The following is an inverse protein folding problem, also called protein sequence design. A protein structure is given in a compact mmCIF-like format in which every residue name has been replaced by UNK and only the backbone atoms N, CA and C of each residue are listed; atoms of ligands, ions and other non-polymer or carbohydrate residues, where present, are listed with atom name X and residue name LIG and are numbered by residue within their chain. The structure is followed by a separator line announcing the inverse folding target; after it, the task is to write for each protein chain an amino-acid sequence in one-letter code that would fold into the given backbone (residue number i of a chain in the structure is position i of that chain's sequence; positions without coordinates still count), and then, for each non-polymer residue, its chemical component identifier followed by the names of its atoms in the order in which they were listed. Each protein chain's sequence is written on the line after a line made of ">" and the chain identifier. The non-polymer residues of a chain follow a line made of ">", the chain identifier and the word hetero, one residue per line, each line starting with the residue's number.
data_IF_289591125155
#
_entry.id   IF_289591125155
#
_cell.length_a   1.000
_cell.length_b   1.000
_cell.length_c   1.000
_cell.angle_alpha   90.00
_cell.angle_beta   90.00
_cell.angle_gamma   90.00
#
_symmetry.space_group_name_H-M   'P 1'
#
loop_
_entity.id
_entity.type
_entity.pdbx_description
1 polymer ?
#
# COMPACT_ATOMS: atom_id res chain seq x y z
N UNK A 1 -53.64 5.39 -38.77
CA UNK A 1 -51.98 6.05 -38.54
C UNK A 1 -52.01 6.68 -37.34
N UNK A 2 -51.59 6.29 -36.34
CA UNK A 2 -50.89 6.93 -34.76
C UNK A 2 -49.60 6.04 -34.85
N UNK A 3 -48.51 6.96 -35.14
CA UNK A 3 -46.86 6.86 -34.88
C UNK A 3 -47.01 6.77 -33.54
N UNK A 4 -46.99 5.99 -32.89
CA UNK A 4 -46.19 5.64 -31.24
C UNK A 4 -45.03 6.01 -31.49
N UNK A 5 -44.60 7.25 -31.60
CA UNK A 5 -43.29 8.07 -30.90
C UNK A 5 -43.03 7.44 -29.75
N UNK A 6 -42.25 6.37 -29.56
CA UNK A 6 -41.78 5.98 -28.32
C UNK A 6 -40.54 7.00 -27.56
N UNK A 7 -41.40 7.63 -26.71
CA UNK A 7 -40.36 8.77 -26.22
C UNK A 7 -39.16 7.87 -25.52
N UNK A 8 -38.07 8.53 -25.96
CA UNK A 8 -36.93 8.41 -25.06
C UNK A 8 -36.98 8.67 -23.18
N UNK A 9 -37.82 8.16 -22.61
CA UNK A 9 -37.59 7.81 -21.65
C UNK A 9 -36.59 6.62 -20.99
N UNK A 10 -35.64 7.18 -20.24
CA UNK A 10 -34.68 5.73 -19.97
C UNK A 10 -35.20 6.04 -18.53
N UNK A 11 -35.79 4.89 -17.99
CA UNK A 11 -36.36 4.96 -16.18
C UNK A 11 -34.95 4.85 -15.81
N UNK A 12 -34.36 5.41 -14.92
CA UNK A 12 -33.05 6.21 -14.32
C UNK A 12 -33.57 5.57 -12.72
N UNK A 13 -33.15 4.76 -11.98
CA UNK A 13 -33.04 4.57 -10.51
C UNK A 13 -32.52 5.79 -9.90
N UNK A 14 -32.92 6.12 -8.81
CA UNK A 14 -33.09 6.94 -8.03
C UNK A 14 -31.32 7.46 -7.32
N UNK A 15 -30.73 8.02 -7.47
CA UNK A 15 -29.25 8.03 -6.61
C UNK A 15 -28.87 6.82 -5.93
N UNK A 16 -29.76 7.26 -4.59
CA UNK A 16 -30.08 6.50 -3.69
C UNK A 16 -30.04 5.08 -3.44
N UNK A 17 -30.63 4.42 -4.47
CA UNK A 17 -30.50 3.34 -4.70
C UNK A 17 -29.55 2.92 -5.37
N UNK A 18 -28.82 3.81 -5.78
CA UNK A 18 -27.36 2.97 -6.49
C UNK A 18 -26.54 3.48 -5.39
N UNK A 19 -26.44 3.92 -5.01
CA UNK A 19 -25.56 4.17 -3.50
C UNK A 19 -25.68 2.68 -2.82
N UNK A 20 -27.07 2.52 -2.57
CA UNK A 20 -27.54 1.46 -1.91
C UNK A 20 -26.61 -0.09 -2.66
N UNK A 21 -26.82 -0.54 -3.48
CA UNK A 21 -26.27 -1.34 -4.52
C UNK A 21 -24.61 -1.22 -4.60
N UNK A 22 -23.80 0.05 -4.54
CA UNK A 22 -22.53 0.07 -4.65
C UNK A 22 -22.00 0.29 -2.88
N UNK A 23 -22.76 0.10 -2.39
CA UNK A 23 -22.90 0.10 -0.56
C UNK A 23 -22.15 -1.54 -0.36
N UNK A 24 -22.97 -2.04 -1.29
CA UNK A 24 -23.08 -3.45 -0.89
C UNK A 24 -21.54 -4.42 -1.47
N UNK A 25 -21.32 -3.82 -2.32
CA UNK A 25 -20.11 -3.89 -3.10
C UNK A 25 -18.72 -3.84 -1.86
N UNK A 26 -17.51 -5.47 -1.72
CA UNK A 26 -16.37 -5.38 -1.24
C UNK A 26 -15.48 -5.22 -1.72
N UNK A 27 -14.53 -3.97 -1.20
CA UNK A 27 -13.36 -3.59 -2.05
C UNK A 27 -12.57 -4.96 -2.13
N UNK A 28 -12.47 -5.70 -1.33
CA UNK A 28 -12.08 -7.53 -1.32
C UNK A 28 -12.36 -8.47 -1.97
N UNK A 29 -13.35 -7.81 -2.76
CA UNK A 29 -14.00 -9.20 -4.07
C UNK A 29 -13.41 -8.80 -5.19
N UNK A 30 -12.51 -10.02 -5.94
CA UNK A 30 -11.95 -9.79 -7.32
C UNK A 30 -12.87 -9.16 -8.12
N UNK A 31 -14.08 -9.13 -8.16
CA UNK A 31 -15.32 -8.87 -9.20
C UNK A 31 -15.76 -7.10 -9.42
N UNK A 32 -15.18 -6.61 -7.55
CA UNK A 32 -15.92 -5.36 -7.51
C UNK A 32 -15.36 -4.02 -8.35
N UNK A 33 -13.90 -4.34 -8.82
CA UNK A 33 -13.10 -3.22 -9.88
C UNK A 33 -14.13 -3.69 -11.67
N UNK A 34 -14.08 -4.67 -11.66
CA UNK A 34 -14.89 -5.26 -13.10
C UNK A 34 -16.29 -4.55 -12.88
N UNK A 35 -16.80 -4.68 -11.97
CA UNK A 35 -18.04 -4.27 -12.06
C UNK A 35 -18.11 -2.66 -12.19
N UNK A 36 -17.57 -2.01 -11.61
CA UNK A 36 -17.76 -0.88 -11.31
C UNK A 36 -16.83 -0.47 -12.75
N UNK A 37 -16.02 -0.58 -13.14
CA UNK A 37 -15.55 0.06 -14.71
C UNK A 37 -16.32 -0.62 -16.11
N UNK A 38 -17.77 -1.57 -15.89
CA UNK A 38 -18.72 -1.99 -16.67
C UNK A 38 -19.94 -0.85 -16.35
N UNK A 39 -19.92 -0.65 -15.17
CA UNK A 39 -21.18 0.90 -15.00
C UNK A 39 -20.93 1.81 -14.96
N UNK A 40 -18.90 2.45 -15.21
CA UNK A 40 -18.85 3.10 -15.61
C UNK A 40 -19.08 3.77 -16.93
N UNK A 41 -19.24 2.76 -17.77
CA UNK A 41 -19.14 2.41 -19.10
C UNK A 41 -20.48 2.59 -20.11
N UNK A 42 -21.73 2.49 -18.67
CA UNK A 42 -23.23 2.16 -19.54
C UNK A 42 -23.72 3.86 -19.79
N UNK A 43 -23.70 4.79 -19.17
CA UNK A 43 -24.05 5.62 -19.65
C UNK A 43 -23.23 6.96 -18.83
N UNK A 44 -23.80 8.32 -19.18
CA UNK A 44 -23.08 9.29 -18.57
C UNK A 44 -23.57 9.82 -16.58
N UNK A 45 -25.26 9.30 -16.73
CA UNK A 45 -25.50 9.48 -15.75
C UNK A 45 -25.07 8.32 -14.42
N UNK A 46 -25.35 7.40 -14.95
CA UNK A 46 -24.63 5.93 -14.12
C UNK A 46 -22.78 6.23 -13.95
N UNK A 47 -22.05 6.63 -14.46
CA UNK A 47 -20.55 6.94 -14.57
C UNK A 47 -20.59 8.45 -13.42
N UNK A 48 -21.34 9.71 -13.77
CA UNK A 48 -21.54 10.32 -12.86
C UNK A 48 -21.34 10.01 -11.00
N UNK A 49 -22.63 8.93 -10.80
CA UNK A 49 -22.93 8.57 -9.64
C UNK A 49 -21.86 7.46 -9.32
N UNK A 50 -21.42 6.85 -10.32
CA UNK A 50 -20.21 5.68 -9.80
C UNK A 50 -18.82 6.26 -9.85
N UNK A 51 -18.41 7.54 -9.85
CA UNK A 51 -17.26 7.96 -10.40
C UNK A 51 -17.36 8.95 -8.68
N UNK A 52 -18.45 9.34 -7.98
CA UNK A 52 -18.36 10.03 -7.11
C UNK A 52 -18.94 9.20 -5.69
N UNK A 53 -18.98 8.00 -6.08
CA UNK A 53 -19.37 6.70 -4.99
C UNK A 53 -18.02 6.75 -3.96
N UNK A 54 -18.37 6.68 -2.52
CA UNK A 54 -17.48 6.34 -1.69
C UNK A 54 -16.41 5.05 -1.70
N UNK A 55 -17.05 4.02 -2.41
CA UNK A 55 -16.14 2.42 -2.60
C UNK A 55 -14.87 3.04 -3.34
N UNK A 56 -14.66 4.33 -4.15
CA UNK A 56 -13.06 4.49 -4.59
C UNK A 56 -12.21 4.66 -3.56
N UNK A 57 -12.59 5.63 -2.17
CA UNK A 57 -12.04 5.44 -1.02
C UNK A 57 -11.42 4.19 -0.63
N UNK A 58 -12.04 3.53 -1.04
CA UNK A 58 -12.02 2.30 0.10
C UNK A 58 -10.84 1.66 -0.42
N UNK A 59 -11.43 1.34 -1.71
CA UNK A 59 -10.39 0.60 -3.10
C UNK A 59 -9.20 1.43 -2.91
N UNK A 60 -8.96 2.23 -3.03
CA UNK A 60 -8.08 3.30 -2.83
C UNK A 60 -6.78 2.82 -1.69
N UNK A 61 -7.29 2.83 -0.12
CA UNK A 61 -6.69 2.66 0.75
C UNK A 61 -6.19 1.42 1.23
N UNK A 62 -7.35 0.45 0.59
CA UNK A 62 -6.95 -1.53 0.61
C UNK A 62 -5.75 -1.40 -0.78
N UNK A 63 -5.95 -1.08 -1.06
CA UNK A 63 -5.17 -0.57 -2.76
C UNK A 63 -3.46 -0.63 -2.56
N UNK A 64 -3.35 0.85 -1.86
CA UNK A 64 -2.50 1.53 -2.02
C UNK A 64 -1.68 1.64 -0.32
N UNK A 65 -1.17 1.16 -0.34
CA UNK A 65 -0.77 0.93 1.02
C UNK A 65 0.67 1.64 1.49
N UNK A 66 1.00 2.04 0.54
CA UNK A 66 2.60 2.19 -0.39
C UNK A 66 2.75 3.56 -0.87
N UNK A 67 3.16 4.02 -0.52
CA UNK A 67 3.21 6.07 -1.19
C UNK A 67 4.29 6.80 -0.54
N UNK A 68 4.45 7.75 -1.76
CA UNK A 68 5.96 9.07 -1.11
C UNK A 68 4.90 9.73 -0.82
N UNK A 69 5.01 10.83 0.84
CA UNK A 69 4.00 11.46 1.31
C UNK A 69 3.98 12.73 0.43
N UNK A 70 5.12 13.61 -0.01
CA UNK A 70 4.86 14.77 -1.24
C UNK A 70 4.38 14.39 -2.44
N UNK A 71 4.09 13.23 -2.93
CA UNK A 71 3.49 13.00 -4.13
C UNK A 71 1.87 12.81 -3.47
N UNK A 72 1.98 12.18 -2.49
CA UNK A 72 0.24 12.02 -1.98
C UNK A 72 -0.29 13.26 -1.68
N UNK A 73 0.36 14.46 -0.93
CA UNK A 73 -0.11 15.43 -1.05
C UNK A 73 -0.47 16.49 -1.93
N UNK A 74 0.35 15.91 -3.20
CA UNK A 74 0.16 17.09 -4.45
C UNK A 74 -1.15 15.94 -4.94
N UNK A 75 -1.36 14.60 -4.99
CA UNK A 75 -2.60 14.27 -5.50
C UNK A 75 -3.90 14.89 -4.42
N UNK A 76 -3.45 14.83 -3.52
CA UNK A 76 -4.95 15.59 -2.62
C UNK A 76 -5.05 16.87 -2.89
N UNK A 77 -3.90 17.34 -3.20
CA UNK A 77 -4.35 19.24 -3.37
C UNK A 77 -5.11 19.36 -4.90
N UNK A 78 -4.56 18.24 -5.74
CA UNK A 78 -4.57 18.14 -7.18
C UNK A 78 -6.14 18.45 -7.26
N UNK A 79 -6.28 16.91 -6.94
CA UNK A 79 -8.21 16.32 -6.46
C UNK A 79 -9.30 17.15 -5.79
N UNK A 80 -10.21 17.97 -5.92
CA UNK A 80 -11.19 17.79 -5.28
C UNK A 80 -12.79 17.54 -4.89
N UNK A 81 -13.54 17.67 -4.26
CA UNK A 81 -14.64 17.16 -4.76
C UNK A 81 -15.10 15.45 -4.29
N UNK A 82 -16.75 15.04 -4.24
CA UNK A 82 -16.90 13.79 -4.15
C UNK A 82 -15.69 13.07 -5.10
N UNK A 83 -15.71 12.84 -6.19
CA UNK A 83 -14.96 12.02 -7.22
C UNK A 83 -13.71 12.00 -6.68
N UNK A 84 -12.83 13.27 -5.71
CA UNK A 84 -11.65 13.14 -5.83
C UNK A 84 -10.82 11.47 -5.65
N UNK A 85 -11.50 10.51 -4.91
CA UNK A 85 -10.68 9.05 -4.91
C UNK A 85 -10.83 8.19 -6.42
N UNK A 86 -11.75 8.67 -7.03
CA UNK A 86 -11.91 7.77 -8.36
C UNK A 86 -10.38 8.32 -9.06
N UNK A 87 -10.45 9.99 -9.42
CA UNK A 87 -9.30 10.50 -9.66
C UNK A 87 -8.05 10.28 -9.23
N UNK A 88 -7.43 9.92 -7.88
CA UNK A 88 -7.01 9.35 -7.44
C UNK A 88 -5.91 7.79 -7.48
N UNK A 89 -7.41 7.09 -7.65
CA UNK A 89 -7.17 5.60 -7.78
C UNK A 89 -6.74 5.46 -9.20
N UNK A 90 -7.48 6.05 -10.41
CA UNK A 90 -6.98 5.69 -11.54
C UNK A 90 -5.25 6.43 -11.97
N UNK A 91 -4.96 7.96 -11.31
CA UNK A 91 -3.76 8.24 -10.99
C UNK A 91 -2.35 7.25 -11.01
N UNK A 92 -2.76 6.23 -9.80
CA UNK A 92 -2.20 5.56 -9.15
C UNK A 92 -2.23 4.25 -10.23
N UNK A 93 -3.19 3.65 -10.49
CA UNK A 93 -3.18 2.76 -11.87
C UNK A 93 -2.32 2.96 -12.46
N UNK A 94 -2.51 4.37 -13.84
CA UNK A 94 -1.50 5.01 -14.70
C UNK A 94 0.41 4.69 -14.09
N UNK A 95 0.24 5.32 -13.23
CA UNK A 95 1.75 4.68 -12.20
C UNK A 95 1.87 2.86 -12.04
N UNK A 96 1.32 2.40 -11.74
CA UNK A 96 1.22 0.98 -11.70
C UNK A 96 1.59 0.44 -13.26
N UNK A 97 0.94 1.10 -14.06
CA UNK A 97 0.85 0.49 -15.72
C UNK A 97 2.38 1.16 -15.79
N UNK A 98 3.10 1.67 -15.18
CA UNK A 98 4.52 2.63 -16.06
C UNK A 98 5.39 1.48 -15.33
N UNK A 99 4.99 1.27 -14.19
CA UNK A 99 6.43 0.21 -13.63
C UNK A 99 5.96 -0.80 -13.95
N UNK A 100 5.04 -1.91 -14.35
CA UNK A 100 4.95 -2.80 -15.01
C UNK A 100 5.75 -3.35 -16.57
N UNK A 101 5.32 -2.15 -16.82
CA UNK A 101 5.83 -2.14 -18.12
C UNK A 101 7.67 -1.79 -18.05
N UNK A 102 7.89 -1.28 -16.96
CA UNK A 102 9.55 -0.66 -16.53
C UNK A 102 9.82 -2.54 -16.50
N UNK A 103 9.22 -3.01 -15.92
CA UNK A 103 9.83 -4.35 -14.81
C UNK A 103 9.67 -5.50 -16.20
N UNK A 104 8.76 -5.35 -17.21
CA UNK A 104 8.94 -6.53 -18.54
C UNK A 104 10.11 -5.86 -19.19
N UNK A 105 10.07 -4.63 -19.39
CA UNK A 105 11.55 -4.43 -19.89
C UNK A 105 12.93 -4.89 -19.49
N UNK A 106 13.03 -4.66 -18.58
CA UNK A 106 13.93 -5.06 -17.20
C UNK A 106 14.51 -6.40 -17.11
N UNK A 107 13.36 -7.13 -17.41
CA UNK A 107 13.43 -8.57 -17.84
C UNK A 107 13.64 -9.21 -18.81
N UNK A 108 13.22 -8.14 -19.78
CA UNK A 108 13.28 -9.01 -21.53
C UNK A 108 14.76 -8.05 -22.13
N UNK A 109 15.02 -7.08 -21.62
CA UNK A 109 15.96 -6.11 -22.87
C UNK A 109 17.31 -5.51 -21.54
N UNK A 110 18.35 -6.89 -22.15
CA UNK A 110 19.54 -6.23 -20.98
C UNK A 110 20.29 -5.12 -21.00
N UNK A 111 20.02 -4.45 -22.41
CA UNK A 111 20.38 -2.90 -22.62
C UNK A 111 19.37 -2.01 -22.11
N UNK A 112 20.06 -0.88 -21.25
CA UNK A 112 19.64 -0.07 -20.66
C UNK A 112 18.80 -0.65 -19.44
N UNK A 113 18.67 -1.91 -18.71
CA UNK A 113 17.95 -2.44 -17.38
C UNK A 113 18.24 -1.22 -16.41
N UNK A 114 19.90 -0.82 -16.55
CA UNK A 114 20.17 0.27 -14.93
C UNK A 114 19.49 1.92 -15.45
N UNK A 115 19.05 2.31 -16.47
CA UNK A 115 18.18 3.12 -16.18
C UNK A 115 16.97 3.40 -15.94
N UNK A 116 16.06 2.35 -16.21
CA UNK A 116 15.31 2.09 -16.34
C UNK A 116 14.70 1.26 -14.85
N UNK A 117 15.55 0.67 -14.35
CA UNK A 117 15.76 0.55 -13.09
C UNK A 117 15.73 2.07 -11.86
N UNK A 118 16.79 2.99 -12.12
CA UNK A 118 16.84 4.26 -12.13
C UNK A 118 15.41 4.70 -11.81
N UNK A 119 14.71 4.52 -13.16
CA UNK A 119 13.22 5.34 -13.34
C UNK A 119 12.76 4.86 -11.69
N UNK A 120 12.19 3.30 -11.39
CA UNK A 120 11.48 2.92 -10.79
C UNK A 120 12.42 3.08 -9.33
N UNK A 121 13.42 3.13 -9.16
CA UNK A 121 13.92 3.77 -7.70
C UNK A 121 13.84 5.16 -7.49
N UNK A 122 13.69 5.93 -8.51
CA UNK A 122 14.18 7.74 -8.60
C UNK A 122 12.95 8.59 -8.67
N UNK A 123 11.84 8.19 -9.81
CA UNK A 123 10.88 8.34 -9.74
C UNK A 123 9.54 7.69 -9.46
N UNK A 124 9.43 6.75 -9.35
CA UNK A 124 8.17 5.81 -9.20
C UNK A 124 8.62 5.70 -7.71
N UNK A 125 9.23 5.15 -7.08
CA UNK A 125 9.84 4.44 -5.65
C UNK A 125 8.55 4.11 -5.29
N UNK A 126 8.27 4.52 -3.97
CA UNK A 126 7.04 3.79 -3.24
C UNK A 126 5.58 3.78 -3.67
N UNK A 127 5.55 4.84 -4.52
CA UNK A 127 4.62 4.89 -5.12
C UNK A 127 3.76 3.82 -6.34
N UNK A 128 4.17 2.48 -6.48
CA UNK A 128 4.47 1.42 -7.41
C UNK A 128 4.73 0.12 -6.51
N UNK A 129 4.97 0.13 -5.19
CA UNK A 129 5.18 -0.77 -4.30
C UNK A 129 3.93 -2.10 -3.77
N UNK A 130 2.63 -1.24 -3.84
CA UNK A 130 1.98 -2.13 -3.63
C UNK A 130 1.71 -2.98 -5.14
N UNK A 131 1.95 -2.68 -6.40
CA UNK A 131 1.72 -2.99 -8.06
C UNK A 131 2.49 -3.99 -7.58
N UNK A 132 4.11 -3.54 -7.84
CA UNK A 132 5.32 -4.85 -7.70
C UNK A 132 4.77 -6.24 -6.71
N UNK A 133 4.29 -5.61 -5.02
CA UNK A 133 3.85 -6.90 -4.81
C UNK A 133 3.11 -7.59 -5.33
N UNK A 134 1.82 -7.22 -5.78
CA UNK A 134 1.16 -8.34 -6.54
C UNK A 134 1.81 -8.97 -7.35
N UNK A 135 2.81 -8.70 -8.39
CA UNK A 135 3.53 -9.27 -9.10
C UNK A 135 4.42 -10.26 -8.71
N UNK A 136 4.99 -9.79 -7.26
CA UNK A 136 5.55 -11.09 -6.38
C UNK A 136 4.50 -12.33 -5.69
N UNK A 137 3.18 -12.09 -5.81
CA UNK A 137 2.61 -13.09 -5.66
C UNK A 137 1.66 -13.85 -7.20
N UNK A 138 2.42 -13.02 -8.01
CA UNK A 138 1.79 -14.15 -9.49
C UNK A 138 1.40 -15.29 -9.55
N UNK A 139 0.31 -16.04 -9.58
CA UNK A 139 0.40 -17.58 -8.97
C UNK A 139 1.22 -18.66 -10.11
N UNK A 140 1.70 -19.88 -9.64
CA UNK A 140 3.13 -20.26 -10.04
C UNK A 140 2.13 -21.33 -11.25
N UNK A 141 2.72 -22.02 -11.93
CA UNK A 141 2.17 -23.18 -12.65
C UNK A 141 2.23 -24.54 -11.53
N UNK A 142 1.25 -24.94 -11.75
CA UNK A 142 1.24 -25.96 -10.70
C UNK A 142 2.08 -26.48 -10.26
N UNK A 143 3.14 -27.14 -11.03
CA UNK A 143 4.33 -28.00 -10.87
C UNK A 143 5.57 -27.31 -9.82
N UNK A 144 5.48 -25.92 -9.66
CA UNK A 144 6.44 -24.99 -8.61
C UNK A 144 4.75 -24.80 -8.07
N UNK A 145 4.24 -24.30 -7.55
CA UNK A 145 3.45 -24.35 -6.17
C UNK A 145 3.83 -24.77 -5.31
N UNK A 146 4.03 -24.51 -3.87
CA UNK A 146 4.19 -25.44 -2.77
C UNK A 146 2.45 -25.25 -1.59
N UNK A 147 3.11 -25.90 -0.88
CA UNK A 147 1.16 -25.59 -0.10
C UNK A 147 1.08 -24.52 0.86
N UNK A 148 1.76 -24.06 0.68
CA UNK A 148 2.09 -22.16 0.83
C UNK A 148 1.75 -21.43 0.34
N UNK A 149 1.76 -21.61 -0.90
CA UNK A 149 0.87 -20.58 -1.86
C UNK A 149 -0.33 -20.17 -1.71
N UNK A 150 -0.66 -19.20 -1.07
CA UNK A 150 -2.34 -18.13 -1.07
C UNK A 150 -2.97 -18.01 -2.11
N UNK A 151 -1.97 -18.15 -3.73
CA UNK A 151 -2.91 -18.17 -4.69
C UNK A 151 -2.93 -20.02 -5.63
N UNK A 152 -3.03 -20.74 -5.07
CA UNK A 152 -3.15 -22.10 -5.08
C UNK A 152 -4.48 -22.29 -6.13
N UNK A 153 -5.53 -21.73 -6.44
CA UNK A 153 -6.62 -22.23 -6.55
C UNK A 153 -6.42 -21.17 -8.32
N UNK A 154 -5.62 -20.22 -7.99
CA UNK A 154 -5.67 -19.37 -9.41
C UNK A 154 -4.98 -19.60 -10.88
N UNK A 155 -5.35 -18.98 -12.02
CA UNK A 155 -4.97 -19.97 -13.12
C UNK A 155 -3.41 -19.38 -12.92
N UNK A 156 -2.47 -20.37 -13.76
CA UNK A 156 -0.93 -19.70 -14.05
C UNK A 156 -0.95 -19.02 -14.66
N UNK A 157 0.26 -17.38 -14.29
CA UNK A 157 0.27 -16.13 -14.77
C UNK A 157 1.23 -16.64 -15.73
N UNK A 158 1.23 -16.19 -17.09
CA UNK A 158 2.43 -15.96 -17.92
C UNK A 158 3.70 -15.90 -17.61
N UNK A 159 4.86 -16.64 -17.39
CA UNK A 159 5.86 -16.13 -16.52
C UNK A 159 5.84 -15.63 -15.74
N UNK A 160 5.42 -16.25 -14.90
CA UNK A 160 5.29 -15.71 -13.04
C UNK A 160 6.48 -15.61 -12.67
N UNK A 161 7.27 -17.18 -12.49
CA UNK A 161 8.48 -17.28 -11.86
C UNK A 161 9.44 -15.38 -11.71
N UNK A 162 9.94 -15.26 -13.49
CA UNK A 162 10.79 -14.14 -13.45
C UNK A 162 10.07 -12.83 -13.00
N UNK A 163 8.75 -12.84 -13.28
CA UNK A 163 8.15 -11.76 -13.12
C UNK A 163 8.13 -11.41 -11.38
N UNK A 164 8.06 -12.82 -10.21
CA UNK A 164 7.86 -12.65 -8.88
C UNK A 164 9.65 -12.55 -8.47
N UNK A 165 10.47 -12.50 -9.10
CA UNK A 165 12.13 -12.84 -9.52
C UNK A 165 12.16 -11.15 -9.47
N UNK A 166 11.87 -10.75 -10.51
CA UNK A 166 12.25 -9.49 -11.12
C UNK A 166 11.56 -8.11 -10.20
N UNK A 167 10.14 -8.55 -9.91
CA UNK A 167 9.22 -7.53 -8.55
C UNK A 167 10.14 -7.50 -7.74
N UNK A 168 10.67 -8.64 -6.80
CA UNK A 168 11.01 -9.02 -5.72
C UNK A 168 12.17 -7.66 -5.85
N UNK A 169 13.25 -8.23 -6.78
CA UNK A 169 14.50 -7.47 -7.00
C UNK A 169 14.04 -5.67 -7.25
N UNK A 170 13.07 -5.30 -7.90
CA UNK A 170 12.80 -3.81 -8.23
C UNK A 170 12.52 -3.09 -6.68
N UNK A 171 11.02 -4.37 -6.22
CA UNK A 171 11.33 -3.17 -4.74
C UNK A 171 12.58 -2.95 -3.77
N UNK A 172 13.36 -4.24 -4.11
CA UNK A 172 15.02 -4.22 -2.78
C UNK A 172 15.71 -2.84 -3.90
N UNK A 173 15.42 -2.25 -5.00
CA UNK A 173 15.97 -1.60 -5.81
C UNK A 173 15.79 -0.37 -5.21
N UNK A 174 14.08 -0.04 -4.76
CA UNK A 174 13.46 1.35 -4.53
C UNK A 174 13.78 1.11 -2.91
N UNK A 175 13.92 0.07 -2.00
CA UNK A 175 13.90 0.36 -0.76
C UNK A 175 15.35 0.59 -0.52
N UNK A 176 16.68 0.65 -0.88
CA UNK A 176 18.00 0.50 -0.88
C UNK A 176 18.12 1.63 -1.28
N UNK A 177 17.54 2.34 -2.39
CA UNK A 177 17.92 3.90 -3.00
C UNK A 177 17.44 4.61 -2.05
N UNK A 178 16.29 4.57 -1.42
CA UNK A 178 15.22 5.32 -0.36
C UNK A 178 16.31 5.48 0.86
N UNK A 179 16.81 3.94 1.31
CA UNK A 179 17.95 4.24 2.55
C UNK A 179 19.18 4.92 2.31
N UNK A 180 19.95 4.86 1.24
CA UNK A 180 21.01 5.26 1.08
C UNK A 180 20.73 6.88 0.68
N UNK A 181 19.57 7.39 0.51
CA UNK A 181 19.66 8.86 0.21
C UNK A 181 19.00 9.15 1.31
N UNK A 182 18.09 8.62 2.16
CA UNK A 182 18.15 9.03 3.30
C UNK A 182 18.90 9.48 4.53
N UNK A 183 20.23 7.97 4.42
CA UNK A 183 21.32 8.20 5.19
C UNK A 183 21.94 9.57 4.64
N UNK A 184 22.25 9.88 3.32
CA UNK A 184 23.15 10.70 3.36
C UNK A 184 22.84 12.15 3.83
N UNK A 185 21.11 12.09 4.23
CA UNK A 185 20.31 13.41 4.30
C UNK A 185 20.74 13.64 5.91
N UNK A 186 20.72 12.27 6.14
CA UNK A 186 21.18 12.38 7.86
C UNK A 186 22.69 12.68 8.34
N UNK A 187 23.57 11.90 7.39
CA UNK A 187 24.73 12.54 7.48
C UNK A 187 25.18 14.07 7.23
N UNK A 188 24.21 14.68 6.18
CA UNK A 188 24.10 16.21 5.60
C UNK A 188 23.71 17.28 7.22
N UNK A 189 23.40 16.32 8.76
CA UNK A 189 22.58 16.96 9.30
C UNK A 189 21.31 17.56 9.33
N UNK A 190 20.59 16.88 8.27
CA UNK A 190 18.96 17.35 8.29
C UNK A 190 18.34 17.24 9.35
N UNK A 191 17.73 17.61 10.07
CA UNK A 191 17.18 17.71 11.08
C UNK A 191 15.72 16.96 11.19
N UNK A 192 15.20 17.08 9.82
CA UNK A 192 13.73 16.24 9.34
C UNK A 192 14.25 14.67 9.62
N UNK A 193 14.96 14.00 9.78
CA UNK A 193 15.23 12.70 9.63
C UNK A 193 15.01 11.99 10.98
N UNK A 194 14.40 11.21 11.53
CA UNK A 194 14.20 10.90 12.68
C UNK A 194 15.21 9.51 13.04
N UNK A 195 15.70 9.06 14.04
CA UNK A 195 16.41 7.73 14.63
C UNK A 195 15.54 7.00 14.15
N UNK A 196 13.82 7.17 14.01
CA UNK A 196 13.55 5.59 13.71
C UNK A 196 13.51 5.72 12.70
N UNK A 197 13.18 6.43 11.64
CA UNK A 197 13.42 6.67 10.24
C UNK A 197 14.58 5.80 9.88
N UNK A 198 15.81 6.72 10.38
CA UNK A 198 17.07 6.12 10.33
C UNK A 198 17.41 4.77 10.45
N UNK A 199 16.73 3.97 11.42
CA UNK A 199 16.76 2.68 11.80
C UNK A 199 15.70 2.08 11.04
N UNK A 200 14.73 1.96 10.15
CA UNK A 200 13.99 1.61 9.36
C UNK A 200 15.11 1.39 8.25
N UNK A 201 15.65 2.53 7.86
CA UNK A 201 16.40 1.86 6.34
C UNK A 201 17.20 0.67 6.42
N UNK A 202 17.40 0.17 8.03
CA UNK A 202 18.34 -1.09 7.31
C UNK A 202 17.50 -2.20 7.14
N UNK A 203 15.88 -2.30 7.32
CA UNK A 203 15.25 -3.17 6.44
C UNK A 203 15.33 -3.21 4.93
N UNK A 204 15.76 -2.17 4.22
CA UNK A 204 15.63 -2.42 2.59
C UNK A 204 16.71 -3.48 2.10
N UNK A 205 17.56 -3.56 3.22
CA UNK A 205 18.64 -4.69 2.70
C UNK A 205 18.37 -6.39 2.98
N UNK A 206 16.96 -6.28 3.52
CA UNK A 206 16.31 -7.46 3.69
C UNK A 206 15.22 -7.75 2.62
N UNK A 207 15.00 -6.45 1.98
CA UNK A 207 14.31 -5.93 1.02
C UNK A 207 12.45 -5.81 1.62
N UNK A 208 12.48 -5.68 2.42
CA UNK A 208 11.37 -4.80 3.45
C UNK A 208 11.34 -3.20 3.12
N UNK A 209 9.70 -2.69 3.23
CA UNK A 209 9.42 -1.56 3.30
C UNK A 209 9.59 -1.04 4.31
N UNK A 210 10.88 0.15 4.60
CA UNK A 210 11.02 1.10 5.88
C UNK A 210 9.42 1.52 6.08
N UNK A 211 8.83 1.61 5.35
CA UNK A 211 6.93 2.26 5.71
C UNK A 211 6.48 0.82 6.72
N UNK A 212 6.32 -0.38 6.16
CA UNK A 212 6.02 -1.63 7.09
C UNK A 212 6.45 -1.82 8.19
N UNK A 213 8.21 -1.65 8.69
CA UNK A 213 9.03 -1.47 9.57
C UNK A 213 8.44 -0.63 10.61
N UNK A 214 7.97 1.01 10.00
CA UNK A 214 7.64 1.87 10.95
C UNK A 214 6.51 1.42 11.27
N UNK A 215 5.50 0.74 10.52
CA UNK A 215 3.89 0.84 10.71
C UNK A 215 4.31 -0.51 12.36
N UNK A 216 5.01 -1.48 12.03
CA UNK A 216 5.18 -2.32 12.81
C UNK A 216 5.56 -1.94 13.92
N UNK A 217 6.56 -1.57 14.13
CA UNK A 217 6.88 -0.68 15.28
C UNK A 217 5.90 0.32 15.95
N UNK A 218 4.99 0.92 15.27
CA UNK A 218 3.86 1.53 16.20
C UNK A 218 2.95 0.94 16.48
N UNK A 219 2.51 -0.50 15.96
CA UNK A 219 1.96 -1.39 16.45
C UNK A 219 2.37 -1.80 17.77
N UNK A 220 3.18 -2.83 17.52
CA UNK A 220 4.26 -2.91 18.95
C UNK A 220 4.10 -1.70 20.14
N UNK A 221 4.08 -0.53 19.70
CA UNK A 221 4.53 0.49 20.92
C UNK A 221 3.17 0.60 21.60
N UNK A 222 1.91 0.77 21.01
CA UNK A 222 0.86 0.36 20.69
C UNK A 222 0.15 -0.71 22.10
N UNK A 223 0.71 -1.68 21.31
CA UNK A 223 0.21 -2.84 21.88
C UNK A 223 1.14 -3.16 23.79
N UNK A 224 2.30 -2.34 23.65
CA UNK A 224 2.96 -2.15 24.66
C UNK A 224 2.52 -1.24 25.69
N UNK A 225 2.00 -0.24 25.15
CA UNK A 225 1.00 0.72 26.26
C UNK A 225 -0.10 -0.08 26.10
N UNK A 226 -0.82 -0.64 25.77
CA UNK A 226 -2.17 -1.47 26.07
C UNK A 226 -1.87 -2.92 27.36
N UNK A 227 -0.73 -3.28 27.10
CA UNK A 227 -0.19 -4.18 28.28
C UNK A 227 0.03 -3.81 29.27
N UNK A 228 0.40 -2.19 29.07
CA UNK A 228 0.53 -1.74 31.11
C UNK A 228 -0.67 -1.71 32.13
N UNK A 229 -2.31 -1.43 31.50
CA UNK A 229 -3.26 -1.58 32.12
C UNK A 229 -3.35 -3.26 32.83
N UNK A 230 -2.95 -4.04 32.12
CA UNK A 230 -2.94 -5.52 32.62
C UNK A 230 -2.21 -5.92 33.22
N UNK A 231 -0.85 -5.43 33.33
CA UNK A 231 0.32 -5.39 34.66
C UNK A 231 -0.29 -4.86 35.77
N UNK A 232 -1.23 -4.29 36.11
CA UNK A 232 -1.83 -3.83 37.29
C UNK A 232 -0.69 -2.41 37.82
N UNK A 233 0.43 -1.83 36.47
CA UNK A 233 1.36 -1.01 36.42
C UNK A 233 1.20 0.47 36.28
N UNK A 234 0.65 1.25 37.24
CA UNK A 234 0.87 2.78 36.69
C UNK A 234 2.38 3.63 36.50
N UNK A 235 2.52 3.95 34.87
CA UNK A 235 3.84 4.36 34.33
C UNK A 235 3.24 5.86 33.65
N UNK A 236 3.82 6.45 34.06
CA UNK A 236 3.84 8.08 33.58
C UNK A 236 5.08 8.20 32.42
N UNK A 237 4.48 8.46 31.22
CA UNK A 237 5.06 8.48 30.03
C UNK A 237 5.74 10.00 29.15
N UNK A 238 5.03 10.76 29.99
CA UNK A 238 5.31 11.93 29.63
C UNK A 238 6.51 12.61 30.69
N UNK A 239 8.16 13.14 29.74
CA UNK A 239 8.95 13.37 30.76
C UNK A 239 9.32 14.25 31.21
N UNK A 240 8.32 15.14 31.04
CA UNK A 240 7.75 16.51 31.96
C UNK A 240 7.10 16.53 33.35
N UNK A 241 6.62 15.17 33.51
CA UNK A 241 5.84 15.32 34.54
C UNK A 241 7.05 14.80 35.47
N UNK A 242 6.93 15.17 36.64
CA UNK A 242 7.64 15.14 38.17
C UNK A 242 7.75 13.78 38.64
N UNK A 243 6.46 13.01 38.39
CA UNK A 243 6.75 11.42 38.29
C UNK A 243 7.18 10.52 37.33
N UNK A 244 7.65 10.89 36.32
CA UNK A 244 8.22 10.39 35.28
C UNK A 244 9.98 9.75 35.48
N UNK A 245 9.96 8.34 35.53
CA UNK A 245 10.86 7.62 35.62
C UNK A 245 11.87 6.83 35.00
N UNK A 246 12.12 7.32 33.78
CA UNK A 246 12.90 6.59 32.74
C UNK A 246 13.29 5.27 33.07
N UNK A 247 14.23 4.44 33.63
CA UNK A 247 14.49 3.37 34.20
C UNK A 247 13.37 2.50 34.34
N UNK A 248 12.21 2.99 34.86
CA UNK A 248 10.82 2.45 35.06
C UNK A 248 10.52 2.05 34.07
N UNK A 249 10.24 3.28 32.59
CA UNK A 249 9.87 3.00 31.44
C UNK A 249 10.80 2.24 30.89
N UNK A 250 11.74 2.16 30.56
CA UNK A 250 12.72 1.30 30.07
C UNK A 250 12.50 -0.58 30.35
N UNK A 251 12.67 -0.44 31.71
CA UNK A 251 12.01 -1.94 32.28
C UNK A 251 10.81 -2.51 31.64
N UNK A 252 9.89 -1.75 31.48
CA UNK A 252 8.80 -2.55 31.14
C UNK A 252 8.77 -2.28 29.86
N UNK A 253 9.31 -1.35 29.19
CA UNK A 253 8.96 -2.34 27.69
C UNK A 253 10.22 -3.31 27.85
N UNK A 254 11.11 -3.60 28.48
CA UNK A 254 11.85 -4.71 28.21
C UNK A 254 10.66 -5.81 28.87
N UNK A 255 10.32 -5.54 30.09
CA UNK A 255 8.91 -6.50 30.91
C UNK A 255 8.35 -7.31 29.25
N UNK A 256 7.89 -6.36 28.02
CA UNK A 256 6.62 -6.54 27.69
C UNK A 256 7.76 -7.46 26.29
N UNK A 257 8.61 -6.62 25.83
CA UNK A 257 9.41 -7.61 24.91
C UNK A 257 10.40 -9.14 25.43
N UNK A 258 10.19 -9.31 26.42
CA UNK A 258 10.26 -11.09 26.78
C UNK A 258 9.09 -11.12 27.46
N UNK A 259 7.71 -11.14 27.38
CA UNK A 259 6.49 -11.29 27.26
C UNK A 259 6.46 -11.91 25.97
N UNK A 260 6.77 -10.74 25.13
CA UNK A 260 6.52 -11.70 23.46
C UNK A 260 7.83 -12.47 22.48
N UNK A 261 8.68 -13.03 23.43
CA UNK A 261 9.42 -14.05 23.56
C UNK A 261 10.81 -13.46 22.33
N UNK A 262 10.57 -11.83 22.74
CA UNK A 262 11.74 -10.79 21.51
C UNK A 262 13.16 -11.11 22.18
N UNK A 263 13.17 -11.20 23.40
CA UNK A 263 14.57 -11.40 24.22
C UNK A 263 14.33 -12.98 24.97
N UNK A 264 15.13 -13.59 24.15
CA UNK A 264 15.21 -14.62 24.74
C UNK A 264 16.91 -14.76 26.35
N UNK A 265 16.40 -16.03 26.68
CA UNK A 265 17.95 -16.48 27.61
C UNK A 265 19.00 -16.98 26.70
N UNK A 266 19.05 -17.30 25.18
CA UNK A 266 19.85 -17.94 24.21
C UNK A 266 21.18 -16.72 23.92
N UNK A 267 21.99 -16.52 25.17
CA UNK A 267 23.27 -16.14 25.03
C UNK A 267 24.32 -17.38 25.90
#
# INVERSE_FOLDING_TARGET
>A
MQRLTLNSSGVHLPVELYNHIFGSFSPQSPWTIQTLLSLLAVNSYVRAIVSSHPIWRSLYNERYTHHVPANEQRRLSQWSGSDRWYHMYFERVALDRRALRLLDEIRTQIPGRISRASVLARELSFDVWDALGDEMTAPLPTYFRSTYDENGDLPPAPHAMPRRFWAKTAQGIIARYWAVTMWRRLYAGDPTVSTTEALAGWSAFYGWSPQEIERELDYCAQECLEFLPRSGKKIVWDPSDPDFNLHRACRTIIEYMEDQEWIGDDC
#
